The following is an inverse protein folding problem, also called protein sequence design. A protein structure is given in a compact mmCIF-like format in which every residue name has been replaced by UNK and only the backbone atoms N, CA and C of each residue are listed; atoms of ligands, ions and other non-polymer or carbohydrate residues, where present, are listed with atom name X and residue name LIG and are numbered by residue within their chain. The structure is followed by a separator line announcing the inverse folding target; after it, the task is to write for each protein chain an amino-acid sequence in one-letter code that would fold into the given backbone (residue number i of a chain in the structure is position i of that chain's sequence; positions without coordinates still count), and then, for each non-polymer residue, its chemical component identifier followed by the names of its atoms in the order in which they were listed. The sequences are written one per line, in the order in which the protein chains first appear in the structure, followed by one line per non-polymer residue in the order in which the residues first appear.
data_IF_509649720601
#
_entry.id   IF_509649720601
#
_cell.length_a   1.000
_cell.length_b   1.000
_cell.length_c   1.000
_cell.angle_alpha   90.00
_cell.angle_beta   90.00
_cell.angle_gamma   90.00
#
_symmetry.space_group_name_H-M   'P 1'
#
loop_
_entity.id
_entity.type
_entity.pdbx_description
1 polymer ?
#
# COMPACT_ATOMS: atom_id res chain seq x y z
N UNK A 1 40.31 -53.15 -41.08
CA UNK A 1 40.75 -54.57 -40.48
C UNK A 1 40.81 -54.91 -39.27
N UNK A 2 40.05 -55.97 -39.04
CA UNK A 2 40.28 -56.84 -37.58
C UNK A 2 38.95 -56.16 -36.92
N UNK A 3 37.38 -56.86 -37.05
CA UNK A 3 36.38 -57.13 -35.90
C UNK A 3 37.48 -58.23 -35.13
N UNK A 4 37.43 -57.76 -33.28
CA UNK A 4 37.09 -58.40 -32.46
C UNK A 4 35.84 -58.02 -31.81
N UNK A 5 34.90 -58.64 -31.88
CA UNK A 5 33.39 -58.91 -31.14
C UNK A 5 34.09 -60.07 -29.73
N UNK A 6 33.98 -59.23 -28.82
CA UNK A 6 33.90 -59.79 -27.42
C UNK A 6 32.64 -59.34 -27.12
N UNK A 7 31.60 -59.72 -26.76
CA UNK A 7 30.30 -59.52 -26.07
C UNK A 7 31.01 -59.04 -24.76
N UNK A 8 30.51 -57.90 -24.04
CA UNK A 8 30.75 -57.61 -22.77
C UNK A 8 29.58 -57.95 -22.52
N UNK A 9 29.23 -59.15 -21.70
CA UNK A 9 28.45 -59.55 -21.04
C UNK A 9 28.63 -59.36 -19.59
N UNK A 10 28.01 -57.52 -18.98
CA UNK A 10 28.00 -57.20 -17.99
C UNK A 10 27.14 -58.14 -17.11
N UNK A 11 28.65 -58.92 -16.11
CA UNK A 11 28.23 -59.70 -14.96
C UNK A 11 26.92 -58.90 -14.11
N UNK A 12 25.93 -59.52 -14.28
CA UNK A 12 24.60 -59.12 -12.93
C UNK A 12 25.20 -59.49 -12.02
N UNK A 13 26.27 -59.01 -11.49
CA UNK A 13 26.60 -59.38 -9.95
C UNK A 13 24.92 -59.19 -9.35
N UNK A 14 24.16 -59.59 -9.61
CA UNK A 14 22.83 -60.02 -8.40
C UNK A 14 23.07 -61.01 -7.67
N UNK A 15 23.74 -61.15 -6.81
CA UNK A 15 23.94 -61.86 -5.06
C UNK A 15 22.80 -62.78 -5.40
N UNK A 16 22.71 -63.68 -5.82
CA UNK A 16 22.10 -65.04 -5.27
C UNK A 16 22.49 -65.23 -3.93
N UNK A 17 21.72 -64.30 -2.60
CA UNK A 17 21.84 -64.57 -1.85
C UNK A 17 20.99 -66.10 -1.47
N UNK A 18 21.68 -67.20 -1.45
CA UNK A 18 21.68 -68.17 -0.77
C UNK A 18 19.97 -68.90 -0.45
N UNK A 19 19.41 -69.21 -1.71
CA UNK A 19 18.31 -70.34 -1.39
C UNK A 19 19.35 -71.55 -1.03
N UNK A 20 19.68 -71.96 0.04
CA UNK A 20 20.17 -72.78 1.00
C UNK A 20 19.19 -72.90 2.13
N UNK A 21 18.20 -73.35 1.28
CA UNK A 21 17.47 -74.14 2.24
C UNK A 21 17.22 -75.69 2.04
N UNK A 22 18.27 -76.36 2.06
CA UNK A 22 18.07 -77.79 2.87
C UNK A 22 17.22 -78.64 1.58
N UNK A 23 17.38 -78.84 0.14
CA UNK A 23 17.66 -80.31 -0.48
C UNK A 23 18.54 -81.12 -0.13
N UNK A 24 18.03 -82.30 0.21
CA UNK A 24 18.96 -83.26 0.62
C UNK A 24 19.65 -83.86 -0.68
N UNK A 25 20.93 -84.14 0.18
CA UNK A 25 22.22 -85.04 -0.94
C UNK A 25 21.75 -86.55 -1.52
N UNK A 26 21.49 -86.81 -2.89
CA UNK A 26 21.35 -87.99 -3.14
C UNK A 26 21.98 -89.05 -2.65
N UNK A 27 22.72 -89.11 -2.03
CA UNK A 27 23.86 -90.29 -1.77
C UNK A 27 23.76 -90.47 -0.15
N UNK A 28 22.87 -89.83 0.46
CA UNK A 28 22.50 -90.78 2.00
C UNK A 28 21.19 -91.04 1.83
N UNK A 29 20.52 -92.26 2.14
CA UNK A 29 19.22 -92.68 2.07
C UNK A 29 18.80 -92.27 4.05
N UNK A 30 18.69 -91.31 4.42
CA UNK A 30 17.80 -91.18 5.71
C UNK A 30 17.04 -89.97 5.80
N UNK A 31 16.89 -88.66 5.14
CA UNK A 31 16.44 -87.76 5.67
C UNK A 31 15.00 -87.43 4.89
N UNK A 32 14.17 -88.33 5.80
CA UNK A 32 12.91 -87.64 5.59
C UNK A 32 12.28 -86.39 5.62
N UNK A 33 12.05 -85.59 4.78
CA UNK A 33 11.01 -84.17 4.77
C UNK A 33 9.86 -84.21 5.42
N UNK A 34 9.98 -83.20 6.45
CA UNK A 34 8.62 -83.26 6.94
C UNK A 34 8.01 -82.39 6.60
N UNK A 35 6.53 -82.75 5.65
CA UNK A 35 5.55 -82.12 5.12
C UNK A 35 4.46 -81.92 6.47
N UNK A 36 3.00 -80.35 5.77
CA UNK A 36 2.37 -80.03 6.90
C UNK A 36 1.10 -80.21 5.68
N UNK A 37 0.15 -80.88 6.40
CA UNK A 37 -1.31 -80.56 5.95
C UNK A 37 -1.65 -79.13 5.51
N UNK A 38 -1.77 -79.01 4.57
CA UNK A 38 -2.42 -77.86 3.57
C UNK A 38 -4.23 -78.43 3.22
N UNK A 39 -4.95 -77.99 4.05
CA UNK A 39 -6.23 -78.20 4.07
C UNK A 39 -7.33 -77.52 3.51
N UNK A 40 -6.83 -75.80 3.60
CA UNK A 40 -7.32 -75.01 2.89
C UNK A 40 -6.85 -74.77 1.31
N UNK A 41 -5.68 -75.17 1.18
CA UNK A 41 -4.97 -74.72 0.22
C UNK A 41 -4.56 -73.45 -0.26
N UNK A 42 -3.95 -72.62 0.64
CA UNK A 42 -3.40 -71.47 0.74
C UNK A 42 -1.99 -71.31 0.59
N UNK A 43 -0.89 -72.71 0.42
CA UNK A 43 0.55 -72.90 0.49
C UNK A 43 1.37 -72.98 1.45
N UNK A 44 0.50 -72.72 2.74
CA UNK A 44 0.44 -72.87 4.54
C UNK A 44 -0.24 -74.30 4.88
N UNK A 45 1.14 -74.90 5.71
CA UNK A 45 0.63 -76.18 6.05
C UNK A 45 0.69 -75.93 7.67
N UNK A 46 -0.15 -76.84 8.27
CA UNK A 46 -0.46 -76.77 9.69
C UNK A 46 0.81 -77.56 10.39
N UNK A 47 1.72 -76.75 11.53
CA UNK A 47 2.88 -77.09 12.23
C UNK A 47 2.50 -78.47 13.28
N UNK A 48 1.23 -78.67 13.25
CA UNK A 48 0.93 -79.66 14.56
C UNK A 48 0.06 -80.57 13.39
N UNK A 49 0.28 -80.97 12.47
CA UNK A 49 -0.20 -82.01 11.40
C UNK A 49 0.66 -82.27 10.32
N UNK A 50 1.79 -82.92 11.03
CA UNK A 50 2.62 -82.89 9.74
C UNK A 50 3.06 -84.35 9.50
N UNK A 51 3.79 -85.27 8.55
CA UNK A 51 3.68 -86.50 7.70
C UNK A 51 5.79 -86.22 7.25
N UNK A 52 6.52 -87.26 7.76
CA UNK A 52 7.46 -87.31 7.52
C UNK A 52 7.44 -88.61 5.85
N UNK A 53 8.15 -87.86 4.69
CA UNK A 53 8.09 -88.28 3.38
C UNK A 53 9.02 -88.00 2.47
N UNK A 54 9.79 -88.61 1.27
CA UNK A 54 11.01 -88.49 0.81
C UNK A 54 10.43 -87.62 -0.45
N UNK A 55 9.38 -86.94 -0.58
CA UNK A 55 8.34 -86.99 -1.61
C UNK A 55 7.35 -86.41 -1.22
N UNK A 56 6.98 -84.95 -1.82
CA UNK A 56 5.45 -84.21 -1.16
C UNK A 56 4.15 -84.74 -1.42
N UNK A 57 3.41 -85.30 -0.27
CA UNK A 57 2.53 -85.95 0.01
C UNK A 57 1.10 -85.10 -0.83
N UNK A 58 0.29 -85.69 -1.01
CA UNK A 58 -1.22 -84.88 -1.69
C UNK A 58 -1.75 -84.66 -0.50
N UNK A 59 -2.30 -82.51 -0.82
CA UNK A 59 -2.78 -82.09 -0.09
C UNK A 59 -1.68 -81.86 1.19
N UNK A 60 -0.11 -82.01 0.97
CA UNK A 60 0.84 -81.20 2.50
C UNK A 60 1.58 -80.78 1.77
N UNK A 61 1.95 -79.15 2.02
CA UNK A 61 2.76 -78.07 1.47
C UNK A 61 4.36 -78.62 2.51
N UNK A 62 5.71 -77.68 2.07
CA UNK A 62 6.50 -77.58 2.69
C UNK A 62 6.72 -76.85 3.82
N UNK A 63 5.77 -75.56 3.71
CA UNK A 63 5.68 -75.08 4.95
C UNK A 63 4.86 -74.53 5.78
N UNK A 64 5.20 -75.16 6.93
CA UNK A 64 4.25 -75.73 8.28
C UNK A 64 4.09 -74.65 8.77
N UNK A 65 3.66 -73.55 8.39
CA UNK A 65 3.34 -71.83 8.93
C UNK A 65 2.24 -71.73 9.48
N UNK A 66 1.03 -72.14 8.95
CA UNK A 66 -0.45 -72.32 8.80
C UNK A 66 -0.73 -72.06 10.31
N UNK A 67 -1.18 -70.91 10.90
CA UNK A 67 -2.14 -70.48 12.07
C UNK A 67 -3.72 -71.18 12.16
N UNK A 68 -4.36 -71.34 10.53
CA UNK A 68 -5.80 -72.25 10.58
C UNK A 68 -5.73 -72.49 9.13
N UNK A 69 -5.12 -73.84 9.56
CA UNK A 69 -5.16 -75.01 7.99
C UNK A 69 -6.99 -75.42 7.77
N UNK A 70 -7.96 -74.40 8.06
CA UNK A 70 -9.30 -75.06 7.52
C UNK A 70 -9.58 -72.99 7.03
N UNK A 71 -8.44 -72.36 7.08
CA UNK A 71 -9.18 -70.73 5.98
C UNK A 71 -8.04 -70.28 5.70
N UNK A 72 -8.41 -70.41 4.30
CA UNK A 72 -7.54 -70.09 3.41
C UNK A 72 -6.89 -68.39 3.06
N UNK A 73 -7.39 -67.29 4.45
CA UNK A 73 -7.20 -66.35 4.73
C UNK A 73 -6.37 -66.01 5.88
N UNK A 74 -6.02 -66.69 6.32
CA UNK A 74 -5.40 -67.04 7.98
C UNK A 74 -3.75 -67.73 7.68
N UNK A 75 -2.80 -67.67 6.74
CA UNK A 75 -1.83 -68.61 6.73
C UNK A 75 -0.87 -67.84 7.51
N UNK A 76 0.39 -67.54 7.89
CA UNK A 76 1.32 -67.51 8.46
C UNK A 76 1.22 -66.45 9.80
N UNK A 77 1.46 -66.19 10.88
CA UNK A 77 1.91 -65.02 11.89
C UNK A 77 2.46 -63.75 11.00
N UNK A 78 2.16 -62.70 10.82
CA UNK A 78 2.80 -61.15 10.31
C UNK A 78 2.68 -60.49 11.67
N UNK A 79 3.06 -59.32 10.77
CA UNK A 79 3.84 -58.33 12.13
C UNK A 79 2.67 -57.02 11.53
N UNK A 80 2.28 -56.81 12.82
CA UNK A 80 1.43 -56.02 13.44
C UNK A 80 1.56 -54.54 13.79
N UNK A 81 1.59 -53.52 13.49
CA UNK A 81 1.83 -52.83 14.46
C UNK A 81 1.07 -51.72 14.68
N UNK A 82 0.91 -51.23 15.88
CA UNK A 82 0.26 -50.14 17.12
C UNK A 82 0.24 -49.12 16.43
N UNK A 83 -0.95 -48.99 16.64
CA UNK A 83 -2.25 -47.47 16.11
C UNK A 83 -2.84 -46.94 16.98
N UNK A 84 -2.64 -46.36 17.94
CA UNK A 84 -2.78 -45.68 18.78
C UNK A 84 -3.80 -44.13 18.68
N UNK A 85 -3.86 -43.56 17.48
CA UNK A 85 -4.09 -42.42 17.20
C UNK A 85 -5.49 -42.91 16.22
N UNK A 86 -5.62 -44.32 15.62
CA UNK A 86 -6.60 -44.76 14.89
C UNK A 86 -6.63 -44.00 13.38
N UNK A 87 -5.52 -43.77 13.42
CA UNK A 87 -5.49 -43.57 11.60
C UNK A 87 -5.38 -44.13 10.42
N UNK A 88 -5.02 -45.71 11.03
CA UNK A 88 -4.78 -46.96 10.41
C UNK A 88 -3.26 -46.88 9.75
N UNK A 89 -2.41 -46.30 11.03
CA UNK A 89 -1.19 -46.52 10.36
C UNK A 89 -0.50 -46.49 11.30
N UNK A 90 0.32 -47.75 11.60
CA UNK A 90 0.92 -48.09 12.67
C UNK A 90 2.24 -47.98 13.13
N UNK A 91 2.98 -47.64 13.88
CA UNK A 91 4.60 -47.60 13.81
C UNK A 91 5.64 -48.76 14.06
N UNK A 92 6.96 -48.88 13.29
CA UNK A 92 7.45 -50.08 13.04
C UNK A 92 8.57 -50.05 14.36
N UNK A 93 8.34 -49.46 15.41
CA UNK A 93 8.66 -49.54 16.39
C UNK A 93 7.78 -50.73 18.11
N UNK A 94 6.74 -50.56 17.28
CA UNK A 94 5.95 -51.46 18.36
C UNK A 94 5.22 -52.29 17.60
N UNK A 95 5.44 -53.54 17.55
CA UNK A 95 4.73 -54.32 16.37
C UNK A 95 4.54 -55.60 17.40
N UNK A 96 3.93 -56.69 17.06
CA UNK A 96 3.47 -57.94 17.15
C UNK A 96 3.02 -58.38 16.52
N UNK A 97 4.06 -60.49 16.47
CA UNK A 97 3.11 -60.84 15.38
C UNK A 97 2.22 -61.96 16.19
N UNK A 98 1.36 -61.98 14.72
CA UNK A 98 -0.15 -62.47 15.44
C UNK A 98 -0.81 -63.13 13.57
N UNK A 99 -1.32 -64.36 13.61
CA UNK A 99 -1.99 -64.33 12.47
C UNK A 99 -3.32 -63.91 11.87
N UNK A 100 -3.95 -63.03 13.08
CA UNK A 100 -4.94 -61.52 12.81
C UNK A 100 -4.53 -60.61 13.49
N UNK A 101 -5.34 -59.51 13.02
CA UNK A 101 -5.01 -58.05 13.58
C UNK A 101 -5.57 -58.15 14.74
N UNK A 102 -4.64 -57.58 15.79
CA UNK A 102 -5.13 -57.39 16.99
C UNK A 102 -5.99 -55.87 17.10
N UNK A 103 -6.70 -55.88 18.18
CA UNK A 103 -7.69 -54.47 18.89
C UNK A 103 -6.76 -53.19 18.85
N UNK A 104 -6.10 -52.31 18.03
CA UNK A 104 -5.43 -51.30 17.96
C UNK A 104 -4.15 -51.12 17.66
N UNK A 105 -4.09 -52.71 16.51
CA UNK A 105 -3.04 -52.77 15.90
C UNK A 105 -3.41 -53.01 14.00
N UNK A 106 -2.34 -52.54 13.42
CA UNK A 106 -2.71 -52.34 11.96
C UNK A 106 -1.55 -52.73 11.03
N UNK A 107 -1.69 -53.33 9.44
CA UNK A 107 -0.97 -54.18 9.12
C UNK A 107 0.62 -53.26 8.17
N UNK A 108 0.05 -51.72 8.26
CA UNK A 108 0.97 -50.60 7.58
C UNK A 108 1.59 -50.38 8.65
N UNK A 109 2.59 -50.25 8.36
CA UNK A 109 4.08 -49.52 9.37
C UNK A 109 4.61 -47.90 8.93
N UNK A 110 3.84 -47.05 8.36
CA UNK A 110 4.42 -46.15 7.77
C UNK A 110 4.28 -44.99 8.68
N UNK A 111 3.56 -45.24 9.89
CA UNK A 111 3.55 -44.34 10.60
C UNK A 111 5.41 -43.78 11.22
N UNK A 112 4.82 -42.26 11.70
CA UNK A 112 6.20 -41.30 12.34
C UNK A 112 5.96 -41.29 13.54
N UNK A 113 4.75 -40.98 14.18
CA UNK A 113 4.55 -41.39 15.46
C UNK A 113 2.84 -41.65 15.85
N UNK A 114 3.18 -42.79 16.39
CA UNK A 114 2.00 -43.69 17.09
C UNK A 114 0.80 -42.72 17.61
N UNK A 115 1.15 -41.71 18.36
CA UNK A 115 0.07 -40.90 18.79
C UNK A 115 -0.22 -39.43 18.13
N UNK A 116 0.08 -39.44 17.32
CA UNK A 116 -0.12 -38.35 16.25
C UNK A 116 -0.34 -38.85 14.65
N UNK A 117 -1.58 -37.75 13.81
CA UNK A 117 -1.92 -38.79 12.63
C UNK A 117 -0.47 -38.09 11.53
N UNK A 118 0.56 -38.10 11.65
CA UNK A 118 1.16 -37.30 10.75
C UNK A 118 2.05 -38.25 10.10
N UNK A 119 1.60 -38.46 8.94
CA UNK A 119 2.20 -39.60 7.94
C UNK A 119 3.50 -38.60 7.32
N UNK A 120 4.41 -40.16 6.77
CA UNK A 120 5.88 -39.25 6.08
C UNK A 120 5.69 -39.10 4.93
N UNK A 121 5.92 -37.77 4.67
CA UNK A 121 5.99 -36.61 3.49
C UNK A 121 7.39 -36.70 3.07
N UNK A 122 7.26 -35.82 1.54
CA UNK A 122 8.48 -35.79 1.01
C UNK A 122 9.32 -34.61 1.50
N UNK A 123 10.59 -34.86 1.57
CA UNK A 123 11.02 -33.03 1.73
C UNK A 123 12.48 -33.32 0.58
N UNK A 124 12.95 -32.12 -0.01
CA UNK A 124 13.55 -31.92 -1.15
C UNK A 124 14.77 -31.38 -0.94
N UNK A 125 16.00 -31.49 -1.37
CA UNK A 125 17.55 -30.86 -1.41
C UNK A 125 17.35 -29.72 -1.81
N UNK A 126 17.69 -28.96 -0.73
CA UNK A 126 17.87 -27.47 -0.60
C UNK A 126 19.38 -27.50 -0.38
N UNK A 127 20.14 -26.69 -1.96
CA UNK A 127 21.58 -27.10 -1.95
C UNK A 127 22.37 -25.44 -1.59
N UNK A 128 21.34 -24.16 -1.77
CA UNK A 128 22.21 -23.20 -1.99
C UNK A 128 21.76 -22.61 -0.82
N UNK A 129 20.12 -23.29 0.06
CA UNK A 129 19.88 -22.84 1.17
C UNK A 129 18.71 -21.83 1.60
N UNK A 130 18.31 -21.38 0.12
CA UNK A 130 17.11 -20.49 0.02
C UNK A 130 15.75 -20.64 0.88
N UNK A 131 15.48 -22.13 0.94
CA UNK A 131 14.28 -22.54 1.82
C UNK A 131 13.25 -23.31 0.15
N UNK A 132 13.63 -23.62 -0.85
CA UNK A 132 13.10 -24.43 -1.98
C UNK A 132 14.16 -25.63 -2.42
N UNK A 133 13.87 -26.65 -2.31
CA UNK A 133 14.41 -27.73 -2.76
C UNK A 133 14.10 -28.39 -3.84
N UNK A 134 14.75 -28.70 -4.64
CA UNK A 134 14.33 -28.92 -6.04
C UNK A 134 14.13 -31.07 -6.12
N UNK A 135 12.85 -30.75 -7.30
CA UNK A 135 11.66 -32.56 -7.48
C UNK A 135 13.17 -33.37 -7.78
N UNK A 136 13.97 -33.55 -8.08
CA UNK A 136 14.71 -34.42 -8.57
C UNK A 136 15.17 -34.96 -7.55
N UNK A 137 15.32 -34.41 -6.30
CA UNK A 137 16.42 -35.09 -5.21
C UNK A 137 15.63 -34.97 -3.95
N UNK A 138 14.38 -36.27 -3.40
CA UNK A 138 13.71 -36.07 -2.45
C UNK A 138 14.13 -37.12 -1.54
N UNK A 139 13.63 -36.97 -0.25
CA UNK A 139 13.48 -37.88 0.59
C UNK A 139 12.50 -38.51 1.42
N UNK A 140 11.45 -39.73 1.62
CA UNK A 140 10.46 -39.80 2.43
C UNK A 140 10.84 -39.37 4.02
N UNK A 141 10.06 -38.84 4.83
CA UNK A 141 10.65 -38.88 6.19
C UNK A 141 9.31 -38.19 7.23
N UNK A 142 10.05 -38.50 8.44
CA UNK A 142 8.64 -38.04 9.35
C UNK A 142 9.04 -36.65 9.63
N UNK A 143 10.21 -36.10 9.66
CA UNK A 143 11.00 -34.40 9.83
C UNK A 143 12.00 -34.52 8.70
N UNK A 144 12.10 -32.97 8.10
CA UNK A 144 13.01 -32.38 7.07
C UNK A 144 14.52 -33.34 7.79
N UNK A 145 15.34 -33.97 7.01
CA UNK A 145 16.32 -34.11 6.84
C UNK A 145 17.59 -32.99 6.91
N UNK A 146 18.57 -32.76 7.72
CA UNK A 146 19.52 -31.46 7.22
C UNK A 146 19.70 -31.27 5.61
N UNK A 147 19.75 -30.10 5.36
CA UNK A 147 20.01 -29.55 4.10
C UNK A 147 18.35 -30.30 2.74
N UNK A 148 17.40 -30.63 3.48
CA UNK A 148 16.21 -30.86 3.10
C UNK A 148 14.98 -29.74 3.40
N UNK A 149 14.12 -29.05 2.41
CA UNK A 149 12.66 -28.76 2.66
C UNK A 149 11.52 -29.04 2.35
N UNK A 150 10.75 -28.73 2.48
CA UNK A 150 9.24 -29.04 2.34
C UNK A 150 8.94 -28.94 1.15
N UNK A 151 9.53 -27.41 0.69
CA UNK A 151 8.91 -27.05 -0.43
C UNK A 151 9.47 -27.59 -1.65
N UNK A 152 8.84 -27.50 -3.03
CA UNK A 152 9.52 -28.60 -3.81
C UNK A 152 9.52 -26.88 -4.98
N UNK A 153 9.82 -26.35 -4.67
CA UNK A 153 9.58 -25.16 -5.66
C UNK A 153 10.81 -24.81 -6.20
N UNK A 154 11.65 -25.14 -6.28
CA UNK A 154 13.21 -24.66 -6.78
C UNK A 154 13.49 -25.38 -8.11
N UNK A 155 13.93 -24.52 -8.94
CA UNK A 155 14.36 -24.61 -10.60
C UNK A 155 15.85 -24.65 -10.59
N UNK A 156 16.40 -24.22 -9.80
CA UNK A 156 18.02 -23.84 -9.99
C UNK A 156 18.79 -24.19 -8.13
N UNK A 157 19.34 -25.33 -7.92
CA UNK A 157 19.83 -25.76 -6.60
C UNK A 157 21.75 -24.73 -6.37
N UNK A 158 21.94 -24.08 -7.31
CA UNK A 158 22.91 -23.24 -6.99
C UNK A 158 22.72 -22.08 -7.09
N UNK A 159 21.45 -21.62 -7.24
CA UNK A 159 21.47 -19.78 -7.16
C UNK A 159 20.05 -19.90 -6.06
N UNK A 160 20.45 -19.34 -5.35
CA UNK A 160 19.49 -18.92 -4.02
C UNK A 160 18.93 -17.60 -3.95
N UNK A 161 18.83 -16.73 -5.25
CA UNK A 161 18.31 -15.62 -5.92
C UNK A 161 16.68 -16.54 -6.60
N UNK A 162 16.59 -17.94 -7.03
CA UNK A 162 15.38 -18.23 -7.83
C UNK A 162 14.55 -19.36 -6.78
N UNK A 163 13.16 -19.82 -7.09
CA UNK A 163 12.65 -19.04 -7.42
C UNK A 163 11.79 -17.33 -7.30
N UNK A 164 11.74 -16.52 -7.88
CA UNK A 164 11.19 -15.18 -7.87
C UNK A 164 9.65 -15.17 -7.72
N UNK A 165 9.00 -14.09 -7.35
CA UNK A 165 7.82 -14.06 -7.41
C UNK A 165 7.71 -12.64 -8.72
N UNK A 166 6.83 -12.67 -9.39
CA UNK A 166 6.54 -11.81 -11.23
C UNK A 166 5.07 -11.17 -10.19
N UNK A 167 4.96 -10.04 -10.47
CA UNK A 167 3.60 -9.47 -10.32
C UNK A 167 3.54 -8.38 -11.68
N UNK A 168 2.36 -8.74 -12.20
CA UNK A 168 1.79 -7.72 -13.20
C UNK A 168 1.55 -6.53 -12.98
N UNK A 169 2.59 -5.86 -14.19
CA UNK A 169 2.83 -4.47 -14.31
C UNK A 169 2.16 -3.69 -15.56
N UNK A 170 1.14 -3.58 -15.34
CA UNK A 170 0.16 -2.96 -16.18
C UNK A 170 0.81 -1.53 -17.26
N UNK A 171 1.32 -0.96 -16.09
CA UNK A 171 1.37 0.64 -16.57
C UNK A 171 3.19 1.00 -16.84
N UNK A 172 4.07 0.00 -17.22
CA UNK A 172 5.06 -0.39 -17.35
C UNK A 172 6.08 0.80 -16.27
N UNK A 173 6.08 0.77 -15.37
CA UNK A 173 6.72 1.77 -14.64
C UNK A 173 8.14 0.91 -13.47
N UNK A 174 7.84 -0.20 -13.70
CA UNK A 174 9.41 -1.09 -13.03
C UNK A 174 8.49 -2.00 -11.82
N UNK A 175 7.28 -1.71 -11.43
CA UNK A 175 6.80 -1.96 -10.36
C UNK A 175 5.19 -2.98 -10.47
N UNK A 176 4.96 -4.11 -10.16
CA UNK A 176 3.80 -4.53 -10.40
C UNK A 176 2.68 -4.61 -9.06
N UNK A 177 1.58 -4.87 -9.23
CA UNK A 177 0.77 -5.30 -8.38
C UNK A 177 0.49 -6.00 -7.90
N UNK A 178 -0.99 -6.75 -7.44
CA UNK A 178 -1.46 -7.85 -7.34
C UNK A 178 -0.95 -9.02 -6.89
N UNK A 179 -1.45 -10.61 -7.18
CA UNK A 179 -0.70 -11.52 -6.68
C UNK A 179 0.41 -12.03 -7.18
N UNK A 180 1.43 -12.23 -6.60
CA UNK A 180 2.69 -12.49 -7.61
C UNK A 180 2.62 -14.09 -7.78
N UNK A 181 3.07 -14.25 -8.89
CA UNK A 181 3.48 -16.04 -9.67
C UNK A 181 5.09 -15.78 -9.21
N UNK A 182 5.17 -17.41 -8.23
CA UNK A 182 6.65 -18.13 -8.10
C UNK A 182 7.10 -18.70 -8.87
N UNK A 183 8.05 -18.13 -10.01
CA UNK A 183 8.26 -18.66 -11.45
C UNK A 183 10.18 -18.44 -11.40
N UNK A 184 10.63 -19.30 -12.24
CA UNK A 184 12.13 -19.04 -12.38
C UNK A 184 12.29 -18.23 -13.54
N UNK A 185 11.75 -18.46 -14.05
CA UNK A 185 11.90 -17.19 -15.54
C UNK A 185 10.67 -16.46 -15.63
N UNK A 186 11.15 -15.04 -15.99
CA UNK A 186 10.01 -14.41 -16.09
C UNK A 186 9.12 -14.76 -17.22
N UNK A 187 7.60 -14.35 -16.80
CA UNK A 187 6.04 -14.95 -17.65
C UNK A 187 6.96 -13.86 -18.65
N UNK A 188 6.52 -14.83 -20.24
CA UNK A 188 6.29 -14.27 -20.77
C UNK A 188 5.23 -13.65 -22.00
N UNK A 189 4.23 -12.85 -20.96
CA UNK A 189 3.30 -11.99 -21.34
C UNK A 189 3.71 -10.24 -21.87
N UNK A 190 3.01 -9.76 -22.92
CA UNK A 190 3.92 -9.04 -23.39
C UNK A 190 2.68 -7.76 -23.62
N UNK A 191 2.62 -6.45 -23.01
CA UNK A 191 1.89 -5.77 -23.02
C UNK A 191 1.68 -5.43 -24.60
N UNK A 192 0.54 -4.55 -25.54
CA UNK A 192 0.24 -4.53 -26.94
C UNK A 192 1.49 -3.61 -27.39
N UNK A 193 2.55 -2.98 -26.65
CA UNK A 193 3.31 -2.85 -27.41
C UNK A 193 4.94 -3.14 -27.14
N UNK A 194 4.28 -4.38 -26.73
CA UNK A 194 5.74 -5.43 -26.51
C UNK A 194 6.72 -5.14 -25.43
N UNK A 195 6.32 -4.80 -24.47
CA UNK A 195 6.95 -4.68 -23.27
C UNK A 195 6.80 -5.77 -22.30
N UNK A 196 7.21 -5.92 -21.59
CA UNK A 196 7.12 -7.01 -20.51
C UNK A 196 6.25 -6.47 -19.43
N UNK A 197 5.31 -7.69 -19.60
CA UNK A 197 4.08 -7.01 -18.60
C UNK A 197 4.23 -7.48 -17.00
N UNK A 198 5.07 -7.64 -16.65
CA UNK A 198 5.73 -8.23 -15.24
C UNK A 198 7.16 -7.85 -14.46
N UNK A 199 7.14 -7.17 -13.15
CA UNK A 199 7.83 -7.00 -12.53
C UNK A 199 8.32 -7.89 -11.74
N UNK A 200 9.46 -8.05 -11.27
CA UNK A 200 10.14 -8.61 -10.13
C UNK A 200 10.14 -7.87 -8.82
N UNK A 201 9.50 -6.76 -8.62
CA UNK A 201 9.36 -5.50 -7.76
C UNK A 201 7.86 -5.42 -7.45
N UNK A 202 7.42 -5.70 -6.34
CA UNK A 202 6.02 -5.68 -5.92
C UNK A 202 5.51 -4.05 -5.53
N UNK A 203 4.69 -3.62 -5.02
CA UNK A 203 4.29 -2.75 -4.03
C UNK A 203 3.52 -1.46 -4.98
N UNK A 204 3.20 -1.18 -6.28
CA UNK A 204 2.48 -0.38 -7.09
C UNK A 204 0.60 -0.51 -6.31
N UNK A 205 0.42 0.38 -5.99
CA UNK A 205 -0.64 0.88 -5.58
C UNK A 205 -1.79 1.24 -6.64
N UNK A 206 -1.00 1.55 -7.65
CA UNK A 206 -2.16 2.00 -9.06
C UNK A 206 -1.17 1.45 -10.45
N UNK A 207 -1.61 0.31 -10.33
CA UNK A 207 -0.58 0.04 -11.78
C UNK A 207 -1.37 -0.20 -13.42
N UNK A 208 -2.87 0.97 -12.76
CA UNK A 208 -2.83 1.82 -14.36
C UNK A 208 -2.34 3.49 -14.73
N UNK A 209 -1.11 3.35 -14.01
CA UNK A 209 -0.60 4.92 -14.28
C UNK A 209 1.14 4.99 -13.67
N UNK A 210 2.08 4.88 -14.22
CA UNK A 210 3.55 4.83 -14.16
C UNK A 210 3.88 6.12 -13.52
N UNK A 211 3.25 6.90 -13.63
CA UNK A 211 3.34 8.01 -12.36
C UNK A 211 3.73 7.89 -10.97
N UNK A 212 2.56 6.98 -10.40
CA UNK A 212 2.37 6.56 -9.02
C UNK A 212 2.77 5.42 -8.96
N UNK A 213 3.70 5.21 -7.53
CA UNK A 213 4.83 3.64 -7.66
C UNK A 213 5.37 4.33 -6.48
N UNK A 214 6.32 3.10 -6.01
CA UNK A 214 7.08 3.36 -4.95
C UNK A 214 8.20 4.41 -5.01
N UNK A 215 8.16 5.46 -4.21
CA UNK A 215 9.18 6.60 -4.28
C UNK A 215 8.79 7.09 -5.19
N UNK A 216 8.24 7.37 -5.67
CA UNK A 216 7.92 8.52 -7.45
C UNK A 216 7.84 10.06 -6.25
N UNK A 217 7.43 10.86 -7.30
CA UNK A 217 7.40 12.20 -6.40
C UNK A 217 5.71 12.69 -5.75
N UNK A 218 6.04 13.02 -4.35
CA UNK A 218 4.68 13.49 -3.93
C UNK A 218 4.31 14.76 -4.50
N UNK A 219 2.90 14.51 -5.43
CA UNK A 219 1.70 15.80 -5.29
C UNK A 219 0.90 15.75 -4.39
N UNK A 220 0.97 17.05 -4.04
CA UNK A 220 -0.34 17.64 -2.97
C UNK A 220 -1.77 17.45 -3.39
N UNK A 221 -2.37 16.37 -4.36
CA UNK A 221 -3.20 16.46 -5.36
C UNK A 221 -4.16 15.25 -4.09
N UNK A 222 -4.15 15.16 -3.37
CA UNK A 222 -5.06 14.01 -2.63
C UNK A 222 -4.45 12.60 -2.86
N UNK A 223 -3.56 12.35 -3.61
CA UNK A 223 -3.76 10.87 -3.95
C UNK A 223 -1.87 10.69 -3.15
N UNK A 224 -1.93 9.29 -3.08
CA UNK A 224 -0.61 8.55 -2.43
C UNK A 224 0.59 8.29 -3.85
N UNK A 225 1.18 9.44 -4.23
CA UNK A 225 1.98 8.70 -5.48
C UNK A 225 3.20 8.09 -5.66
N UNK A 226 3.73 7.76 -4.45
CA UNK A 226 4.84 7.59 -4.00
C UNK A 226 4.79 6.21 -3.25
N UNK A 227 3.64 5.25 -2.99
CA UNK A 227 3.04 4.37 -2.49
C UNK A 227 3.24 3.98 -1.13
N UNK A 228 3.79 5.28 -0.38
CA UNK A 228 4.30 4.84 0.58
C UNK A 228 3.20 4.41 2.40
N UNK A 229 2.35 4.62 1.77
CA UNK A 229 0.54 5.23 2.58
C UNK A 229 0.54 6.08 3.22
N UNK A 230 0.92 7.00 2.92
CA UNK A 230 1.12 8.19 3.48
C UNK A 230 0.57 9.25 2.29
N UNK A 231 -0.31 10.62 2.29
CA UNK A 231 -1.17 10.99 1.17
C UNK A 231 -0.36 12.48 1.69
N UNK A 232 -0.10 13.53 0.04
CA UNK A 232 0.02 14.94 0.43
C UNK A 232 1.14 15.22 0.95
N UNK A 233 2.13 14.59 2.08
CA UNK A 233 3.53 14.52 2.28
C UNK A 233 4.35 15.33 1.79
N UNK A 234 4.85 15.30 0.62
CA UNK A 234 5.54 16.64 0.06
C UNK A 234 6.07 17.95 0.64
N UNK A 235 7.21 18.21 0.59
CA UNK A 235 7.60 19.49 0.80
C UNK A 235 7.02 20.62 1.15
N UNK A 236 6.00 21.19 2.15
CA UNK A 236 5.26 22.54 1.87
C UNK A 236 6.21 23.74 1.85
N UNK A 237 5.82 24.82 1.40
CA UNK A 237 6.36 25.47 1.03
C UNK A 237 6.79 26.49 2.96
N UNK A 238 7.44 26.94 2.72
CA UNK A 238 7.05 28.09 3.97
C UNK A 238 6.15 28.86 4.52
N UNK A 239 5.90 29.39 5.23
CA UNK A 239 4.68 30.62 5.45
C UNK A 239 5.51 32.05 4.58
N UNK A 240 4.46 32.91 4.25
CA UNK A 240 4.98 34.00 2.86
C UNK A 240 5.40 34.75 4.50
N UNK A 241 6.83 35.70 4.24
CA UNK A 241 6.81 36.90 4.94
C UNK A 241 5.45 37.93 5.26
N UNK A 242 5.41 38.99 6.00
CA UNK A 242 4.20 39.93 6.26
C UNK A 242 4.05 40.93 5.04
N UNK A 243 2.73 40.64 4.59
CA UNK A 243 2.83 42.18 3.97
C UNK A 243 2.63 43.30 4.35
N UNK A 244 3.40 44.53 3.40
CA UNK A 244 3.14 45.44 3.90
C UNK A 244 1.49 45.94 3.32
N UNK A 245 1.27 47.18 4.54
CA UNK A 245 -0.04 47.63 4.29
C UNK A 245 -0.32 49.16 4.25
N UNK A 246 -0.29 49.64 3.17
CA UNK A 246 -0.25 51.34 3.02
C UNK A 246 -1.99 51.73 2.80
N UNK A 247 -2.51 52.73 3.64
CA UNK A 247 -3.89 52.91 3.95
C UNK A 247 -4.40 54.21 2.99
N UNK A 248 -5.17 54.39 2.27
CA UNK A 248 -5.65 55.19 1.62
C UNK A 248 -7.17 55.93 2.38
N UNK A 249 -7.47 57.21 1.79
CA UNK A 249 -9.34 57.28 1.61
C UNK A 249 -9.58 55.97 1.15
N UNK A 250 -10.97 55.77 1.24
CA UNK A 250 -11.47 54.63 1.01
C UNK A 250 -10.82 53.29 0.71
N UNK A 251 -9.62 53.15 0.60
CA UNK A 251 -9.15 51.74 0.16
C UNK A 251 -7.74 51.43 0.95
N UNK A 252 -6.99 50.29 0.38
CA UNK A 252 -6.09 49.59 1.12
C UNK A 252 -5.20 48.88 -0.04
N UNK A 253 -3.89 49.19 -0.17
CA UNK A 253 -3.11 48.45 -0.66
C UNK A 253 -2.09 47.27 0.08
N UNK A 254 -2.26 46.38 -0.51
CA UNK A 254 -1.50 44.66 0.89
C UNK A 254 -0.53 44.81 -0.35
N UNK A 255 0.71 45.07 -0.47
CA UNK A 255 1.46 44.13 -1.11
C UNK A 255 2.66 43.59 -0.48
N UNK A 256 3.18 41.92 -0.82
CA UNK A 256 3.87 40.93 -0.77
C UNK A 256 5.07 41.26 -1.24
N UNK A 257 6.00 40.52 -0.45
CA UNK A 257 7.03 40.34 -0.88
C UNK A 257 8.05 39.51 -1.79
N UNK A 258 8.84 39.94 -2.45
CA UNK A 258 9.17 38.32 -3.54
C UNK A 258 8.69 37.08 -2.67
N UNK A 259 9.14 36.09 -3.99
CA UNK A 259 8.54 34.60 -3.34
C UNK A 259 10.03 34.30 -3.77
N UNK A 260 10.60 33.00 -3.43
CA UNK A 260 11.79 32.09 -3.42
C UNK A 260 11.59 31.57 -4.72
N UNK A 261 12.63 31.20 -5.51
CA UNK A 261 12.31 30.03 -6.79
C UNK A 261 11.64 28.78 -6.46
N UNK A 262 11.21 28.58 -7.68
CA UNK A 262 10.23 27.40 -7.59
C UNK A 262 8.64 27.48 -6.54
N UNK A 263 8.51 28.91 -6.20
CA UNK A 263 7.27 29.17 -5.45
C UNK A 263 6.51 30.41 -5.83
N UNK A 264 5.60 30.15 -6.00
CA UNK A 264 4.48 31.35 -6.15
C UNK A 264 3.44 32.11 -4.93
N UNK A 265 2.67 32.64 -5.11
CA UNK A 265 2.61 33.56 -3.80
C UNK A 265 1.16 33.89 -4.21
N UNK A 266 -0.12 33.88 -3.58
CA UNK A 266 -1.13 33.65 -4.21
C UNK A 266 -2.19 34.28 -3.31
N UNK A 267 -2.53 35.60 -3.40
CA UNK A 267 -3.80 36.10 -2.18
C UNK A 267 -5.15 35.52 -2.01
N UNK A 268 -5.29 35.25 -1.09
CA UNK A 268 -6.30 34.16 -0.74
C UNK A 268 -7.58 34.98 0.13
N UNK A 269 -8.78 34.78 -0.13
CA UNK A 269 -10.49 35.26 0.70
C UNK A 269 -10.70 34.36 1.93
N UNK A 270 -9.96 33.09 2.09
CA UNK A 270 -9.91 32.77 3.32
C UNK A 270 -8.81 32.16 3.56
N UNK A 271 -8.45 31.55 4.91
CA UNK A 271 -7.18 31.00 5.87
C UNK A 271 -6.92 29.53 5.42
N UNK A 272 -7.67 29.04 4.41
CA UNK A 272 -7.30 27.58 3.87
C UNK A 272 -7.59 27.78 2.25
N UNK A 273 -7.68 29.01 2.00
CA UNK A 273 -7.57 29.07 0.28
C UNK A 273 -6.78 28.59 -0.59
N UNK A 274 -7.29 28.12 -1.75
CA UNK A 274 -6.18 27.37 -2.64
C UNK A 274 -6.02 28.00 -4.14
N UNK A 275 -7.16 29.31 -4.27
CA UNK A 275 -7.37 30.12 -5.20
C UNK A 275 -6.05 30.42 -6.39
N UNK A 276 -5.56 29.50 -7.53
CA UNK A 276 -4.38 30.35 -8.19
C UNK A 276 -4.38 31.90 -8.96
N UNK A 277 -5.82 32.20 -8.61
CA UNK A 277 -6.07 33.39 -9.64
C UNK A 277 -5.37 34.55 -9.20
N UNK A 278 -5.03 35.15 -7.93
CA UNK A 278 -4.24 36.27 -8.14
C UNK A 278 -2.97 36.63 -7.55
N UNK A 279 -1.76 36.18 -8.38
CA UNK A 279 -0.54 36.39 -7.94
C UNK A 279 0.47 37.62 -8.08
N UNK A 280 -0.31 38.93 -8.10
CA UNK A 280 0.41 40.11 -8.33
C UNK A 280 0.97 40.42 -6.96
N UNK A 281 1.98 41.53 -6.91
CA UNK A 281 2.77 41.69 -5.95
C UNK A 281 2.07 42.92 -5.05
N UNK A 282 0.61 43.19 -5.40
CA UNK A 282 -0.14 43.61 -4.18
C UNK A 282 -1.22 43.47 -4.91
N UNK A 283 -2.27 43.70 -3.71
CA UNK A 283 -3.93 44.07 -4.15
C UNK A 283 -4.40 45.25 -3.44
N UNK A 284 -5.57 45.40 -4.10
CA UNK A 284 -6.54 46.82 -3.44
C UNK A 284 -7.64 46.36 -2.91
N UNK A 285 -7.79 46.27 -1.40
CA UNK A 285 -8.94 46.85 -0.72
C UNK A 285 -9.81 47.65 -0.38
N UNK A 286 -11.18 47.24 -0.68
CA UNK A 286 -12.11 48.57 -0.40
C UNK A 286 -13.06 48.15 0.53
N UNK A 287 -13.13 46.92 0.83
CA UNK A 287 -14.10 46.08 2.44
C UNK A 287 -13.22 45.26 2.91
N UNK A 288 -13.63 44.62 4.06
CA UNK A 288 -13.18 43.70 4.74
C UNK A 288 -11.68 44.24 5.92
N UNK A 289 -11.10 43.13 6.79
CA UNK A 289 -10.70 43.33 8.00
C UNK A 289 -9.12 42.38 7.95
N UNK A 290 -9.66 41.66 7.31
CA UNK A 290 -8.23 40.47 6.91
C UNK A 290 -8.56 40.13 5.81
N UNK A 291 -7.18 39.59 5.51
CA UNK A 291 -7.33 39.29 3.70
C UNK A 291 -5.96 37.83 4.03
N UNK A 292 -5.73 36.95 3.19
CA UNK A 292 -4.52 36.59 3.49
C UNK A 292 -3.50 35.89 2.39
N UNK A 293 -2.77 35.22 2.46
CA UNK A 293 -1.51 34.78 1.76
C UNK A 293 -0.72 34.01 1.74
N UNK A 294 -1.09 32.84 0.86
CA UNK A 294 -0.82 31.77 1.03
C UNK A 294 0.87 31.39 0.02
N UNK A 295 1.79 30.60 -0.05
CA UNK A 295 3.04 29.83 -0.79
C UNK A 295 2.23 28.41 -1.30
N UNK A 296 2.19 28.55 -3.11
CA UNK A 296 2.15 27.16 -3.74
C UNK A 296 3.87 27.19 -4.14
N UNK A 297 4.42 25.35 -4.05
CA UNK A 297 5.45 24.88 -4.56
C UNK A 297 4.52 24.63 -5.98
N UNK A 298 5.49 25.09 -6.86
CA UNK A 298 5.25 24.93 -8.32
C UNK A 298 5.54 23.62 -8.90
N UNK A 299 5.97 22.67 -8.30
CA UNK A 299 6.09 21.08 -9.01
C UNK A 299 5.35 19.98 -7.88
N UNK A 300 5.61 20.19 -6.85
CA UNK A 300 4.61 19.73 -5.75
C UNK A 300 3.28 20.04 -5.53
N UNK A 301 2.87 21.19 -6.23
CA UNK A 301 1.42 22.03 -5.90
C UNK A 301 1.00 22.51 -4.60
N UNK A 302 1.69 21.82 -3.50
CA UNK A 302 1.30 21.71 -1.65
C UNK A 302 1.44 23.24 -1.90
N UNK A 303 0.49 23.85 -1.12
CA UNK A 303 0.30 24.84 0.27
C UNK A 303 0.79 25.22 1.23
N UNK A 304 1.80 26.15 1.99
CA UNK A 304 2.03 26.54 2.49
C UNK A 304 0.53 26.94 3.98
N UNK A 305 1.66 26.92 5.25
CA UNK A 305 0.85 27.93 5.90
C UNK A 305 0.61 29.11 5.93
N UNK A 306 -1.00 29.58 6.54
CA UNK A 306 -1.58 31.01 5.90
C UNK A 306 -0.60 32.16 6.50
N UNK A 307 -0.67 32.91 5.97
CA UNK A 307 -0.27 34.53 6.26
C UNK A 307 -1.31 34.57 6.32
N UNK A 308 -2.01 35.72 7.53
CA UNK A 308 -3.22 36.42 7.79
C UNK A 308 -2.32 37.85 7.60
N UNK A 309 -3.39 38.52 7.00
CA UNK A 309 -2.73 40.25 7.39
C UNK A 309 -4.14 40.89 7.07
N UNK A 310 -3.80 41.89 8.86
CA UNK A 310 -4.96 42.37 9.27
C UNK A 310 -5.09 43.63 8.71
N UNK A 311 -5.66 44.32 8.58
CA UNK A 311 -5.76 45.98 7.86
C UNK A 311 -6.98 46.87 8.39
N UNK A 312 -6.89 47.71 7.70
CA UNK A 312 -8.11 48.61 8.04
C UNK A 312 -7.91 50.30 7.02
N UNK A 313 -9.44 50.64 6.49
CA UNK A 313 -9.29 51.49 5.34
C UNK A 313 -9.68 52.64 6.11
N UNK A 314 -9.27 53.64 5.70
CA UNK A 314 -9.67 55.24 6.09
C UNK A 314 -10.85 55.58 5.74
N UNK A 315 -11.58 55.70 6.62
CA UNK A 315 -13.00 56.05 6.18
C UNK A 315 -13.28 57.66 5.32
N UNK A 316 -14.01 57.35 4.24
CA UNK A 316 -14.25 58.80 3.48
C UNK A 316 -15.69 59.27 4.53
N UNK A 317 -15.53 60.41 5.20
CA UNK A 317 -16.46 60.49 5.77
C UNK A 317 -17.98 61.01 4.54
N UNK A 318 -19.39 60.99 4.42
CA UNK A 318 -20.15 61.38 4.08
C UNK A 318 -20.35 62.86 3.25
N UNK A 319 -20.74 63.01 2.64
CA UNK A 319 -21.21 64.75 2.15
C UNK A 319 -21.95 65.29 2.69
N UNK A 320 -21.41 66.07 3.14
CA UNK A 320 -22.41 67.28 4.15
C UNK A 320 -23.56 67.19 3.36
N UNK A 321 -24.59 67.18 4.26
CA UNK A 321 -26.27 67.91 3.94
C UNK A 321 -26.02 69.25 3.39
N UNK A 322 -27.23 69.77 2.40
CA UNK A 322 -27.52 71.08 1.57
C UNK A 322 -27.44 71.93 3.17
N UNK A 323 -26.61 73.14 2.89
CA UNK A 323 -26.64 74.08 3.54
C UNK A 323 -27.81 74.99 3.66
N UNK A 324 -28.53 75.71 4.66
CA UNK A 324 -29.36 76.41 4.92
C UNK A 324 -29.16 77.92 3.91
N UNK A 325 -30.06 78.67 3.81
CA UNK A 325 -29.61 79.82 3.00
C UNK A 325 -30.27 81.04 3.04
N UNK A 326 -30.14 81.49 3.82
CA UNK A 326 -30.79 82.86 3.92
C UNK A 326 -30.35 84.14 3.46
N UNK A 327 -31.17 85.00 2.70
CA UNK A 327 -30.39 86.03 1.49
C UNK A 327 -30.91 87.39 1.84
N UNK A 328 -30.37 87.58 2.22
CA UNK A 328 -30.56 89.43 3.06
C UNK A 328 -30.23 90.75 1.78
N UNK A 329 -30.35 92.07 2.24
CA UNK A 329 -29.74 93.09 1.37
C UNK A 329 -28.39 92.86 1.12
N UNK A 330 -27.29 92.84 0.36
CA UNK A 330 -26.31 92.85 -0.19
C UNK A 330 -25.59 91.87 0.28
N UNK A 331 -26.06 90.78 1.30
CA UNK A 331 -25.58 89.04 1.20
C UNK A 331 -25.90 87.76 1.23
N UNK A 332 -25.82 87.29 1.31
CA UNK A 332 -26.40 85.58 1.69
C UNK A 332 -25.51 85.10 2.61
N UNK A 333 -26.16 84.83 4.03
CA UNK A 333 -25.53 83.69 4.77
C UNK A 333 -25.76 82.47 4.61
N UNK A 334 -25.10 81.37 4.36
CA UNK A 334 -24.68 79.92 4.14
C UNK A 334 -25.09 79.63 5.35
N UNK A 335 -25.54 78.39 5.84
CA UNK A 335 -25.26 77.82 7.32
C UNK A 335 -25.18 76.58 7.26
N UNK A 336 -24.10 75.72 7.76
CA UNK A 336 -24.27 73.94 7.93
C UNK A 336 -25.10 73.92 8.57
N UNK A 337 -25.01 72.80 8.60
CA UNK A 337 -25.56 71.68 9.92
C UNK A 337 -24.58 70.95 10.74
N UNK A 338 -24.98 70.42 11.97
CA UNK A 338 -24.11 69.67 12.68
C UNK A 338 -23.35 68.62 11.97
N UNK A 339 -22.12 68.43 12.08
CA UNK A 339 -21.52 67.29 11.87
C UNK A 339 -20.83 66.56 12.63
N UNK A 340 -21.20 65.12 12.11
CA UNK A 340 -21.25 63.46 13.22
C UNK A 340 -19.95 63.54 13.94
N UNK A 341 -19.78 63.10 14.65
CA UNK A 341 -18.65 63.35 15.94
C UNK A 341 -17.38 62.42 14.80
N UNK A 342 -16.17 62.66 15.09
CA UNK A 342 -15.08 62.23 14.80
C UNK A 342 -14.93 63.25 13.52
N UNK A 343 -16.24 64.16 12.57
CA UNK A 343 -15.67 64.52 11.43
C UNK A 343 -15.84 66.33 11.77
N UNK A 344 -15.27 67.09 10.84
CA UNK A 344 -15.31 68.72 11.31
C UNK A 344 -15.84 69.09 9.62
N UNK A 345 -16.89 70.19 9.39
CA UNK A 345 -16.92 70.49 8.21
C UNK A 345 -15.90 71.72 7.64
N UNK A 346 -15.36 72.07 6.80
CA UNK A 346 -15.36 72.81 6.61
C UNK A 346 -15.55 73.94 4.75
N UNK A 347 -16.16 74.78 4.89
CA UNK A 347 -16.16 75.81 3.89
C UNK A 347 -15.09 75.84 2.64
N UNK A 348 -15.51 75.65 1.21
CA UNK A 348 -14.32 75.93 0.58
C UNK A 348 -14.46 76.80 -1.00
N UNK A 349 -13.42 77.08 -1.27
CA UNK A 349 -13.55 77.91 -2.80
C UNK A 349 -13.80 77.49 -3.96
N UNK A 350 -13.63 75.77 -3.65
CA UNK A 350 -13.87 74.70 -4.92
C UNK A 350 -14.43 73.27 -4.83
N UNK A 351 -14.65 72.38 -5.43
CA UNK A 351 -15.40 71.40 -5.17
C UNK A 351 -14.51 70.30 -4.52
N UNK A 352 -12.83 70.29 -4.82
CA UNK A 352 -11.77 69.74 -4.08
C UNK A 352 -10.91 70.46 -3.22
N UNK A 353 -11.17 71.25 -3.00
CA UNK A 353 -10.50 72.42 -1.82
C UNK A 353 -10.42 71.33 -0.62
N UNK A 354 -9.11 71.22 -0.04
CA UNK A 354 -9.30 70.98 1.11
C UNK A 354 -8.48 71.88 2.46
N UNK A 355 -8.96 73.09 2.04
CA UNK A 355 -8.95 74.38 3.20
C UNK A 355 -8.87 74.21 4.75
N UNK A 356 -8.40 73.72 5.53
CA UNK A 356 -9.11 73.85 7.48
C UNK A 356 -9.09 75.12 8.19
N UNK A 357 -9.03 76.11 6.89
CA UNK A 357 -9.33 77.56 7.57
C UNK A 357 -10.73 77.73 8.37
N UNK A 358 -11.79 77.55 7.27
CA UNK A 358 -12.80 78.20 7.72
C UNK A 358 -14.08 76.57 8.15
N UNK A 359 -13.86 76.22 9.62
CA UNK A 359 -14.99 75.38 10.13
C UNK A 359 -16.35 76.27 10.48
N UNK A 360 -16.05 77.44 10.83
CA UNK A 360 -17.64 78.26 11.09
C UNK A 360 -18.99 77.75 10.79
N UNK A 361 -20.19 77.62 11.68
CA UNK A 361 -21.49 77.60 11.60
C UNK A 361 -22.11 78.05 10.21
N UNK A 362 -21.64 79.29 10.14
CA UNK A 362 -22.07 80.41 9.24
C UNK A 362 -21.30 80.95 8.14
N UNK A 363 -21.08 81.15 6.90
CA UNK A 363 -20.64 81.97 6.21
C UNK A 363 -21.22 83.12 5.44
N UNK A 364 -20.79 84.17 5.75
CA UNK A 364 -21.18 85.55 5.04
C UNK A 364 -20.99 85.62 3.38
N UNK A 365 -21.66 85.54 1.89
CA UNK A 365 -21.26 86.00 1.29
C UNK A 365 -21.79 87.20 0.79
N UNK A 366 -20.65 88.11 -0.39
CA UNK A 366 -21.24 89.67 -0.48
C UNK A 366 -21.00 89.44 -2.32
N UNK A 367 -20.55 88.11 -2.63
CA UNK A 367 -20.13 87.96 -3.92
C UNK A 367 -20.00 86.65 -4.39
N UNK A 368 -20.38 86.64 -5.74
CA UNK A 368 -20.22 84.79 -6.35
C UNK A 368 -21.39 84.25 -6.32
N UNK A 369 -21.63 82.89 -7.05
CA UNK A 369 -22.69 82.12 -7.26
C UNK A 369 -22.87 80.76 -6.65
N UNK A 370 -21.60 79.97 -6.47
CA UNK A 370 -21.16 79.10 -5.62
C UNK A 370 -20.17 79.02 -4.78
N UNK A 371 -20.78 78.21 -3.60
CA UNK A 371 -19.78 77.87 -2.98
C UNK A 371 -19.80 76.68 -2.58
N UNK A 372 -18.92 76.03 -1.75
CA UNK A 372 -18.57 74.25 -1.19
C UNK A 372 -18.57 74.06 -0.09
N UNK A 373 -19.19 73.20 0.55
CA UNK A 373 -18.99 72.07 2.07
C UNK A 373 -18.22 71.41 1.80
N UNK A 374 -17.79 70.65 2.81
CA UNK A 374 -16.52 69.22 2.68
C UNK A 374 -16.42 68.97 4.04
N UNK A 375 -16.80 67.85 4.08
CA UNK A 375 -16.60 67.09 5.68
C UNK A 375 -15.21 66.45 5.70
N UNK A 376 -14.17 66.63 6.76
CA UNK A 376 -12.84 66.03 7.01
C UNK A 376 -12.83 64.89 8.30
N UNK A 377 -12.77 63.88 7.91
CA UNK A 377 -12.68 62.67 8.83
C UNK A 377 -11.38 63.17 10.20
N UNK A 378 -11.52 63.52 11.02
CA UNK A 378 -10.44 63.67 12.08
C UNK A 378 -9.34 63.61 12.11
N UNK A 379 -9.52 61.68 12.48
CA UNK A 379 -8.80 60.50 12.87
C UNK A 379 -7.54 60.64 11.65
N UNK A 380 -8.14 59.89 10.21
CA UNK A 380 -7.69 59.86 8.89
C UNK A 380 -7.60 61.00 7.80
N UNK A 381 -7.90 61.73 8.55
CA UNK A 381 -7.51 63.15 7.46
C UNK A 381 -8.02 63.34 6.00
N UNK A 382 -9.20 62.32 5.82
CA UNK A 382 -10.29 61.89 4.30
C UNK A 382 -10.74 62.90 4.35
N UNK A 383 -11.09 63.29 3.12
CA UNK A 383 -11.93 64.03 2.84
C UNK A 383 -13.11 63.75 1.65
N UNK A 384 -14.59 64.34 2.34
CA UNK A 384 -15.55 63.56 1.55
C UNK A 384 -15.51 64.50 0.28
N UNK A 385 -16.99 63.99 -0.69
CA UNK A 385 -17.03 64.43 -1.68
C UNK A 385 -17.71 66.08 -1.30
N UNK A 386 -17.82 67.02 -2.41
CA UNK A 386 -18.62 68.24 -2.08
C UNK A 386 -19.58 68.82 -2.28
N UNK A 387 -20.45 69.35 -1.14
CA UNK A 387 -21.45 69.88 -1.26
C UNK A 387 -21.85 70.98 -2.19
N UNK A 388 -21.97 71.08 -3.25
CA UNK A 388 -22.10 72.62 -4.03
C UNK A 388 -23.22 73.17 -3.68
N UNK A 389 -23.04 74.75 -3.24
CA UNK A 389 -23.92 75.47 -2.68
C UNK A 389 -24.60 76.47 -3.16
N UNK A 390 -25.57 76.43 -4.49
CA UNK A 390 -25.56 77.89 -5.48
C UNK A 390 -26.85 79.05 -4.84
N UNK A 391 -25.93 79.81 -4.24
CA UNK A 391 -26.59 81.37 -4.31
C UNK A 391 -26.55 82.26 -5.04
N UNK A 392 -27.36 83.59 -4.68
CA UNK A 392 -27.93 84.65 -5.44
C UNK A 392 -27.31 86.19 -3.65
N UNK A 393 -26.90 86.89 -4.30
CA UNK A 393 -26.89 88.02 -3.47
C UNK A 393 -27.87 89.09 -4.04
N UNK A 394 -28.68 89.24 -3.46
CA UNK A 394 -29.73 90.78 -3.35
C UNK A 394 -29.16 92.16 -3.86
N UNK A 395 -29.28 92.52 -4.46
CA UNK A 395 -29.15 94.03 -4.46
C UNK A 395 -29.11 94.68 -3.64
N UNK A 396 -28.52 95.71 -2.63
CA UNK A 396 -28.84 97.07 -1.71
C UNK A 396 -30.05 97.69 -2.66
N UNK A 397 -30.96 98.22 -2.53
CA UNK A 397 -31.99 99.27 -2.75
C UNK A 397 -31.51 100.60 -2.78
#
# INVERSE_FOLDING_TARGET
MKKNILLIIVSLFFTEILFSQIMPDPDFPGDEITWYRDLDGDGYGNPRSSIQSSTQPNGYVFNGADCDDSNPNIGPEKFWYRDSDGDGYGTSSNKVLSCTALSGYVSNSSDCDDNNSSLPRYYYRDVDGDGYGTLSNKVLGCSAPSGYVSNASDCNDSNASLPKYWYLDSDEDGYGAGIGILDCNQPTLTNPDGSLAYSNINGDCNDDNSNIKPGALEICDGIDNDCDGQIDEAPKPGTPSTPSVMKYCGYTVLTRGSSPSGITYYWQSSSSGSSTANSSASITRTSGTIYYLRARNNITGCWSSTRSVSYSINTIPDTPSTPSIKKNCGNTVLTQSNSPSGVTYYWQSSSSGTSTSNSSTNITRTSGTIYYLRARNNTSGCWSGARSVSYSINTIP
#
